data_IF_074800619879
#
_entry.id   IF_074800619879
#
_cell.length_a   1.000
_cell.length_b   1.000
_cell.length_c   1.000
_cell.angle_alpha   90.00
_cell.angle_beta   90.00
_cell.angle_gamma   90.00
#
_symmetry.space_group_name_H-M   'P 1'
#
loop_
_entity.id
_entity.type
_entity.pdbx_description
1 polymer ?
#
# COMPACT_ATOMS: atom_id res chain seq x y z
N UNK A 1 -0.73 -1.26 19.91
CA UNK A 1 -2.09 -0.84 20.52
C UNK A 1 -3.37 -1.93 20.38
N UNK A 2 -3.81 -1.46 21.59
CA UNK A 2 -5.27 -2.85 21.65
C UNK A 2 -6.54 -1.49 21.05
N UNK A 3 -7.61 -2.28 20.35
CA UNK A 3 -9.08 -1.81 20.09
C UNK A 3 -9.32 -1.23 20.94
N UNK A 4 -9.18 -0.93 22.53
CA UNK A 4 -9.70 0.12 23.14
C UNK A 4 -9.21 1.43 23.02
N UNK A 5 -7.65 0.95 23.10
CA UNK A 5 -6.67 2.42 22.31
C UNK A 5 -7.08 3.20 21.34
N UNK A 6 -7.40 2.56 19.88
CA UNK A 6 -7.63 2.66 18.78
C UNK A 6 -9.11 3.78 18.92
N UNK A 7 -10.25 3.29 19.53
CA UNK A 7 -11.40 3.65 19.61
C UNK A 7 -11.14 4.61 20.91
N UNK A 8 -10.38 5.16 21.55
CA UNK A 8 -10.22 6.78 22.20
C UNK A 8 -9.25 7.01 21.64
N UNK A 9 -8.72 7.54 20.64
CA UNK A 9 -7.75 8.26 19.68
C UNK A 9 -8.81 9.47 19.72
N UNK A 10 -8.12 10.45 19.70
CA UNK A 10 -8.59 11.58 19.12
C UNK A 10 -8.83 11.88 17.25
N UNK A 11 -8.87 12.95 16.93
CA UNK A 11 -9.15 12.34 15.35
C UNK A 11 -7.69 12.90 14.87
N UNK A 12 -7.00 14.00 15.55
CA UNK A 12 -5.64 14.27 14.88
C UNK A 12 -4.48 13.13 15.25
N UNK A 13 -4.76 12.78 16.46
CA UNK A 13 -3.76 11.08 16.59
C UNK A 13 -4.61 10.12 15.88
N UNK A 14 -5.16 10.24 15.70
CA UNK A 14 -5.73 8.75 14.52
C UNK A 14 -5.12 8.82 13.31
N UNK A 15 -5.37 9.81 12.78
CA UNK A 15 -5.46 10.54 11.27
C UNK A 15 -3.68 10.45 11.78
N UNK A 16 -2.63 10.82 12.56
CA UNK A 16 -1.30 10.87 12.57
C UNK A 16 -0.52 9.37 12.04
N UNK A 17 -1.54 8.45 13.27
CA UNK A 17 -1.19 7.02 13.28
C UNK A 17 -1.52 6.47 12.32
N UNK A 18 -2.74 6.23 11.97
CA UNK A 18 -3.46 5.51 10.66
C UNK A 18 -3.29 6.10 9.07
N UNK A 19 -2.29 7.64 8.86
CA UNK A 19 -2.48 8.15 7.91
C UNK A 19 -2.06 7.54 6.79
N UNK A 20 -1.04 6.50 7.05
CA UNK A 20 -0.15 6.36 5.95
C UNK A 20 -0.46 4.68 5.96
N UNK A 21 -1.37 4.06 6.44
CA UNK A 21 -1.78 2.71 5.87
C UNK A 21 -2.41 2.66 4.47
N UNK A 22 -2.85 3.48 4.00
CA UNK A 22 -2.58 4.08 2.62
C UNK A 22 -1.98 4.80 2.04
N UNK A 23 -0.63 4.70 1.02
CA UNK A 23 0.35 5.72 1.09
C UNK A 23 -0.18 6.48 0.53
N UNK A 24 0.24 7.95 1.31
CA UNK A 24 0.11 9.36 1.02
C UNK A 24 -1.29 9.70 0.86
N UNK A 25 -2.33 8.93 1.86
CA UNK A 25 -3.71 9.07 1.42
C UNK A 25 -4.29 8.82 3.13
N UNK A 26 -4.18 10.50 3.73
CA UNK A 26 -4.43 10.39 5.10
C UNK A 26 -5.99 10.72 4.93
N UNK A 27 -6.72 10.89 4.25
CA UNK A 27 -8.16 11.35 3.73
C UNK A 27 -8.82 9.90 4.06
N UNK A 28 -8.16 8.94 4.26
CA UNK A 28 -9.22 7.71 4.43
C UNK A 28 -9.01 7.33 5.96
N UNK A 29 -7.80 7.62 6.83
CA UNK A 29 -8.22 7.42 8.20
C UNK A 29 -9.11 8.45 9.02
N UNK A 30 -8.98 10.31 7.74
CA UNK A 30 -9.92 10.68 8.62
C UNK A 30 -11.10 10.26 8.44
N UNK A 31 -11.59 9.53 7.06
CA UNK A 31 -12.53 9.43 6.75
C UNK A 31 -13.53 8.30 7.33
N UNK A 32 -12.71 7.49 7.97
CA UNK A 32 -12.86 5.88 8.83
C UNK A 32 -13.09 6.61 10.33
N UNK A 33 -12.57 7.46 10.83
CA UNK A 33 -12.64 7.91 12.09
C UNK A 33 -14.06 7.85 12.92
N UNK A 34 -14.96 8.13 12.15
CA UNK A 34 -16.43 8.76 12.79
C UNK A 34 -17.19 7.30 12.39
N UNK A 35 -16.49 6.34 12.45
CA UNK A 35 -17.17 4.94 12.45
C UNK A 35 -16.75 4.31 13.41
N UNK A 36 -16.12 4.91 14.35
CA UNK A 36 -15.97 3.78 15.88
C UNK A 36 -17.15 3.96 16.75
N UNK A 37 -17.02 3.07 17.49
CA UNK A 37 -16.12 2.34 17.72
C UNK A 37 -15.90 0.97 16.62
N UNK A 38 -14.76 0.75 16.76
CA UNK A 38 -14.52 -0.47 15.59
C UNK A 38 -14.65 -1.59 16.79
N UNK A 39 -15.39 -2.90 16.43
CA UNK A 39 -15.55 -3.84 17.36
C UNK A 39 -13.58 -5.10 17.35
N UNK A 40 -13.34 -4.79 16.30
CA UNK A 40 -11.96 -6.04 15.86
C UNK A 40 -11.48 -5.16 15.56
N UNK A 41 -9.72 -5.46 14.69
CA UNK A 41 -9.05 -5.62 14.05
C UNK A 41 -9.93 -5.49 12.44
N UNK A 42 -10.18 -6.63 12.15
CA UNK A 42 -11.25 -7.12 11.17
C UNK A 42 -12.12 -5.91 10.94
N UNK A 43 -12.91 -5.36 11.54
CA UNK A 43 -13.91 -4.46 11.14
C UNK A 43 -13.43 -3.06 11.01
N UNK A 44 -12.35 -2.42 11.78
CA UNK A 44 -10.90 -1.51 11.22
C UNK A 44 -10.87 -1.68 9.62
N UNK A 45 -10.23 -2.40 9.57
CA UNK A 45 -9.41 -2.78 8.24
C UNK A 45 -10.87 -3.02 6.66
N UNK A 46 -11.77 -3.09 7.54
CA UNK A 46 -13.08 -3.68 6.80
C UNK A 46 -13.77 -2.17 6.40
N UNK A 47 -13.73 -1.18 7.32
CA UNK A 47 -13.79 0.04 6.88
C UNK A 47 -13.05 0.69 5.98
N UNK A 48 -11.58 0.50 6.22
CA UNK A 48 -10.49 0.94 5.05
C UNK A 48 -10.78 0.39 3.64
N UNK A 49 -10.57 -0.97 3.94
CA UNK A 49 -11.66 -1.57 2.17
C UNK A 49 -12.80 -0.86 1.64
N UNK A 50 -13.53 -1.13 2.46
CA UNK A 50 -14.81 -0.43 2.17
C UNK A 50 -14.80 0.84 1.66
N UNK A 51 -14.21 1.88 2.12
CA UNK A 51 -14.22 3.27 1.32
C UNK A 51 -13.18 2.66 0.43
N UNK A 52 -12.24 2.50 -0.06
CA UNK A 52 -11.41 2.19 -1.25
C UNK A 52 -12.72 1.45 -2.26
N UNK A 53 -13.55 0.68 -2.10
CA UNK A 53 -13.90 -0.02 -3.15
C UNK A 53 -15.07 1.09 -3.60
N UNK A 54 -15.96 1.85 -2.29
CA UNK A 54 -17.06 2.66 -3.11
C UNK A 54 -16.49 3.87 -4.06
N UNK A 55 -15.27 4.17 -4.07
CA UNK A 55 -14.60 4.97 -4.64
C UNK A 55 -15.00 4.74 -6.53
N UNK A 56 -15.14 5.87 -7.34
CA UNK A 56 -15.30 5.76 -8.56
C UNK A 56 -13.76 5.43 -9.07
N UNK A 57 -13.62 4.63 -10.14
CA UNK A 57 -12.15 3.86 -11.09
C UNK A 57 -11.21 5.15 -11.01
N UNK A 58 -11.96 6.83 -11.25
CA UNK A 58 -10.65 8.16 -10.86
C UNK A 58 -10.41 8.31 -9.53
N UNK A 59 -10.97 7.98 -9.07
CA UNK A 59 -10.50 7.93 -7.49
C UNK A 59 -9.58 6.61 -6.79
N UNK A 60 -10.19 5.03 -7.29
CA UNK A 60 -9.38 4.37 -7.30
C UNK A 60 -7.80 4.65 -7.74
N UNK A 61 -7.94 4.86 -9.22
CA UNK A 61 -6.54 5.40 -10.37
C UNK A 61 -5.72 6.21 -9.43
N UNK A 62 -6.73 7.77 -8.53
CA UNK A 62 -5.74 8.27 -7.60
C UNK A 62 -4.64 7.63 -6.54
N UNK A 63 -5.30 7.20 -5.93
CA UNK A 63 -5.01 6.23 -5.54
C UNK A 63 -3.63 5.86 -5.24
N UNK A 64 -3.68 4.77 -6.51
CA UNK A 64 -2.69 4.37 -7.06
C UNK A 64 -1.91 5.09 -7.24
N UNK A 65 -1.50 6.64 -8.41
CA UNK A 65 -1.01 7.87 -8.04
C UNK A 65 -0.21 8.30 -7.06
N UNK A 66 -0.20 7.98 -5.99
CA UNK A 66 0.01 8.25 -4.62
C UNK A 66 1.24 7.33 -4.59
N UNK A 67 1.55 6.03 -5.20
CA UNK A 67 2.42 5.30 -4.32
C UNK A 67 3.81 5.47 -5.36
N UNK A 68 5.16 5.47 -4.93
CA UNK A 68 6.49 5.85 -5.55
C UNK A 68 5.84 4.33 -6.48
N UNK A 69 7.78 4.81 -8.18
CA UNK A 69 7.82 3.86 -8.36
C UNK A 69 8.64 2.39 -7.51
N UNK A 70 8.91 1.58 -7.86
CA UNK A 70 9.88 0.56 -7.33
C UNK A 70 11.03 0.82 -7.21
N UNK A 71 11.90 0.95 -6.69
CA UNK A 71 13.55 1.20 -6.66
C UNK A 71 13.72 2.74 -7.38
N UNK A 72 12.91 3.40 -7.39
CA UNK A 72 12.59 4.88 -8.27
C UNK A 72 13.42 5.91 -7.91
N UNK A 73 13.31 6.90 -8.22
CA UNK A 73 14.15 8.45 -8.11
C UNK A 73 13.75 8.62 -6.27
N UNK A 74 12.55 8.31 -5.72
CA UNK A 74 11.97 8.62 -4.54
C UNK A 74 13.14 7.61 -3.34
N UNK A 75 13.34 6.40 -3.77
CA UNK A 75 14.14 5.40 -3.04
C UNK A 75 15.46 6.31 -2.88
N UNK A 76 16.49 6.17 -4.59
CA UNK A 76 17.29 6.92 -4.32
C UNK A 76 17.65 7.91 -3.87
N UNK A 77 16.55 9.22 -3.85
CA UNK A 77 17.10 10.36 -3.01
C UNK A 77 16.22 10.49 -1.72
N UNK A 78 16.09 9.58 -1.32
CA UNK A 78 15.50 9.31 0.11
C UNK A 78 14.39 9.95 0.90
N UNK A 79 13.54 10.36 -0.39
CA UNK A 79 12.00 10.89 -0.14
C UNK A 79 10.66 10.43 0.05
N UNK A 80 11.21 8.66 0.17
CA UNK A 80 10.41 7.43 0.34
C UNK A 80 9.38 7.54 1.89
N UNK A 81 8.25 7.50 2.08
CA UNK A 81 7.61 7.41 3.38
C UNK A 81 8.53 6.55 4.26
N UNK A 82 8.78 6.81 6.03
CA UNK A 82 9.54 5.81 6.10
C UNK A 82 8.96 4.39 6.18
N UNK A 83 7.76 3.81 5.86
CA UNK A 83 6.93 2.46 5.64
C UNK A 83 7.38 2.05 3.87
N UNK A 84 7.00 2.53 3.19
CA UNK A 84 7.60 2.30 1.68
C UNK A 84 8.86 2.27 1.92
N UNK A 85 10.36 2.85 2.33
CA UNK A 85 11.55 3.06 2.49
C UNK A 85 11.92 1.35 3.13
N UNK A 86 11.26 1.34 4.33
CA UNK A 86 11.26 -0.33 4.77
C UNK A 86 10.82 -1.57 4.14
N UNK A 87 10.03 -1.46 3.62
CA UNK A 87 9.04 -2.21 2.55
C UNK A 87 10.01 -2.70 1.53
N UNK A 88 10.43 -1.42 0.91
CA UNK A 88 11.58 -2.12 -0.14
C UNK A 88 12.86 -2.43 0.09
N UNK A 89 13.26 -1.62 1.22
CA UNK A 89 15.05 -2.42 1.61
C UNK A 89 14.59 -3.87 2.07
N UNK A 90 13.51 -4.24 2.79
CA UNK A 90 13.39 -5.55 2.49
C UNK A 90 12.94 -6.81 1.44
N UNK A 91 12.75 -5.80 0.26
CA UNK A 91 12.39 -6.73 -0.80
C UNK A 91 13.79 -6.79 -1.52
N UNK A 92 14.83 -5.61 -0.93
CA UNK A 92 16.31 -5.81 -1.67
C UNK A 92 16.48 -4.89 -2.75
N UNK A 93 15.20 -3.94 -2.85
CA UNK A 93 15.38 -3.03 -3.91
C UNK A 93 16.10 -2.27 -3.63
N UNK A 94 16.45 -1.63 -2.49
CA UNK A 94 17.59 -0.76 -2.66
C UNK A 94 19.22 -1.79 -2.70
N UNK A 95 19.54 -2.36 -3.13
CA UNK A 95 20.84 -3.31 -3.48
C UNK A 95 20.16 -4.19 -4.81
N UNK A 96 19.80 -3.70 -5.84
CA UNK A 96 19.57 -3.95 -7.06
C UNK A 96 20.97 -3.67 -7.59
N UNK A 97 21.35 -5.00 -8.72
CA UNK A 97 22.65 -5.01 -9.73
C UNK A 97 22.14 -3.95 -10.66
N UNK A 98 23.45 -3.50 -11.04
CA UNK A 98 23.15 -2.09 -12.28
C UNK A 98 22.11 -2.72 -13.35
N UNK A 99 22.19 -3.97 -13.82
CA UNK A 99 21.26 -4.72 -15.04
C UNK A 99 19.56 -4.46 -14.75
N UNK A 100 19.65 -5.41 -13.44
CA UNK A 100 18.44 -5.11 -12.80
C UNK A 100 17.76 -3.68 -12.48
N UNK A 101 18.38 -2.64 -11.95
CA UNK A 101 18.15 -1.63 -12.07
C UNK A 101 17.48 -0.79 -13.17
N UNK A 102 18.19 -0.84 -14.18
CA UNK A 102 18.34 -0.65 -15.54
C UNK A 102 16.84 -1.21 -16.04
N UNK A 103 16.51 -2.21 -15.63
CA UNK A 103 15.56 -3.49 -16.27
C UNK A 103 14.14 -2.73 -15.34
N UNK A 104 14.28 -2.65 -14.12
CA UNK A 104 13.23 -2.45 -13.33
C UNK A 104 12.73 -0.55 -13.86
N UNK A 105 13.81 0.21 -14.47
CA UNK A 105 13.06 1.76 -14.45
C UNK A 105 12.77 1.55 -15.91
N UNK A 106 12.95 0.38 -16.79
CA UNK A 106 12.84 0.67 -17.84
C UNK A 106 11.18 0.06 -17.56
N UNK A 107 10.83 -0.80 -16.84
CA UNK A 107 9.52 -1.66 -16.85
C UNK A 107 8.41 -0.71 -16.34
N UNK A 108 8.47 -0.02 -15.03
CA UNK A 108 7.84 1.03 -14.41
C UNK A 108 7.87 2.39 -15.42
N UNK A 109 8.75 2.38 -16.59
CA UNK A 109 8.12 3.58 -17.66
C UNK A 109 7.12 2.96 -18.43
N UNK A 110 6.95 1.87 -18.90
CA UNK A 110 6.05 0.79 -19.99
C UNK A 110 4.90 1.32 -18.86
N UNK A 111 5.07 0.56 -17.69
CA UNK A 111 3.72 0.40 -16.89
C UNK A 111 2.98 1.85 -16.90
N UNK A 112 3.49 2.58 -16.45
CA UNK A 112 3.08 4.10 -16.44
C UNK A 112 2.69 4.60 -17.92
N UNK A 113 3.16 4.40 -18.85
CA UNK A 113 2.60 5.45 -19.85
C UNK A 113 1.52 4.35 -20.40
N UNK A 114 1.19 2.78 -20.26
CA UNK A 114 0.44 2.23 -20.71
C UNK A 114 -0.99 2.21 -19.32
N UNK A 115 -1.09 2.50 -18.23
CA UNK A 115 -2.07 2.62 -17.67
C UNK A 115 -2.18 3.46 -16.77
N UNK A 116 -1.25 4.77 -16.80
CA UNK A 116 -1.54 5.93 -16.79
C UNK A 116 -0.89 6.11 -14.66
N UNK A 117 -0.89 4.86 -14.01
CA UNK A 117 -0.90 5.24 -12.67
C UNK A 117 0.76 4.11 -12.28
N UNK A 118 1.55 4.23 -11.12
CA UNK A 118 2.96 3.64 -10.81
C UNK A 118 2.15 1.97 -10.96
N UNK A 119 3.10 1.12 -10.83
CA UNK A 119 3.17 -0.44 -10.18
C UNK A 119 3.22 -0.49 -9.25
N UNK A 120 1.61 -1.06 -8.53
CA UNK A 120 1.83 -1.49 -7.04
C UNK A 120 2.00 -3.06 -7.03
N UNK A 121 2.53 -3.49 -5.95
CA UNK A 121 2.81 -4.81 -5.37
C UNK A 121 3.36 -4.70 -3.79
N UNK A 122 2.44 -5.66 -3.37
CA UNK A 122 3.09 -5.80 -2.16
C UNK A 122 4.61 -6.37 -1.51
N UNK A 123 5.22 -5.48 -1.74
CA UNK A 123 7.06 -5.78 -1.71
C UNK A 123 7.31 -6.82 -0.72
N UNK A 124 6.58 -6.52 0.62
CA UNK A 124 6.86 -7.44 1.84
C UNK A 124 6.24 -8.65 1.49
N UNK A 125 5.93 -9.22 0.13
CA UNK A 125 4.92 -11.12 0.37
C UNK A 125 6.16 -11.06 -0.84
N UNK A 126 6.81 -10.47 -1.35
CA UNK A 126 7.44 -10.64 -2.61
C UNK A 126 8.91 -10.29 -2.27
N UNK A 127 10.05 -11.27 -3.12
CA UNK A 127 11.32 -10.56 -3.53
C UNK A 127 11.22 -10.35 -4.73
N UNK A 128 12.69 -9.37 -4.97
CA UNK A 128 13.09 -8.30 -6.02
C UNK A 128 13.06 -9.32 -7.31
N UNK A 129 13.40 -10.85 -7.58
CA UNK A 129 12.76 -11.68 -8.54
C UNK A 129 11.29 -11.62 -9.19
N UNK A 130 10.66 -11.98 -8.34
CA UNK A 130 9.23 -12.18 -8.42
C UNK A 130 8.58 -10.72 -8.70
N UNK A 131 9.45 -9.37 -8.14
CA UNK A 131 8.89 -8.39 -8.30
C UNK A 131 8.61 -8.10 -9.68
N UNK A 132 9.98 -8.24 -10.34
CA UNK A 132 10.33 -8.34 -11.26
C UNK A 132 9.46 -8.50 -12.38
N UNK A 133 9.28 -10.06 -12.46
CA UNK A 133 8.63 -11.11 -13.06
C UNK A 133 7.12 -10.46 -13.16
N UNK A 134 6.57 -10.37 -12.01
CA UNK A 134 5.43 -9.91 -11.78
C UNK A 134 4.73 -8.31 -12.79
N UNK A 135 6.06 -7.64 -12.52
CA UNK A 135 5.95 -6.21 -13.11
C UNK A 135 6.47 -6.25 -14.70
N UNK A 136 7.25 -7.61 -15.29
CA UNK A 136 6.98 -7.77 -16.87
C UNK A 136 5.81 -8.57 -17.54
N UNK A 137 5.09 -9.39 -16.09
CA UNK A 137 3.89 -10.02 -17.03
C UNK A 137 2.59 -8.59 -17.09
N UNK A 138 2.67 -8.02 -15.93
CA UNK A 138 1.39 -7.15 -15.24
C UNK A 138 1.80 -6.27 -16.42
N UNK A 139 2.64 -5.67 -17.39
CA UNK A 139 2.55 -4.26 -17.72
C UNK A 139 2.15 -4.43 -19.40
N UNK A 140 1.49 -6.38 -19.58
CA UNK A 140 0.55 -6.91 -20.44
C UNK A 140 -0.75 -7.21 -20.34
N UNK A 141 -1.38 -6.86 -19.44
CA UNK A 141 -2.64 -7.02 -18.88
C UNK A 141 -3.56 -5.97 -19.54
N UNK A 142 -4.91 -5.77 -19.38
CA UNK A 142 -5.61 -5.04 -19.86
C UNK A 142 -6.25 -3.91 -18.18
N UNK A 143 -6.61 -2.98 -18.60
CA UNK A 143 -6.36 -1.68 -17.49
C UNK A 143 -7.28 -1.71 -16.33
N UNK A 144 -8.45 -2.64 -16.97
CA UNK A 144 -9.57 -2.67 -15.36
C UNK A 144 -8.90 -3.81 -14.96
N UNK A 145 -8.94 -4.90 -15.31
CA UNK A 145 -8.40 -6.45 -14.61
C UNK A 145 -6.63 -5.79 -14.11
N UNK A 146 -6.08 -4.41 -14.32
CA UNK A 146 -4.90 -4.17 -13.85
C UNK A 146 -5.31 -2.92 -12.84
N UNK A 147 -5.83 -2.12 -12.84
CA UNK A 147 -6.47 -1.43 -11.93
C UNK A 147 -7.15 -1.89 -10.40
N UNK A 148 -7.80 -3.34 -10.80
CA UNK A 148 -8.62 -3.88 -9.80
C UNK A 148 -7.49 -4.69 -9.46
N UNK A 149 -6.36 -4.85 -9.60
CA UNK A 149 -5.03 -6.21 -9.18
C UNK A 149 -4.09 -5.12 -8.19
N UNK A 150 -4.21 -3.74 -9.14
CA UNK A 150 -3.30 -2.76 -7.86
C UNK A 150 -4.01 -2.33 -6.84
N UNK A 151 -5.16 -2.40 -6.86
CA UNK A 151 -6.25 -2.01 -5.29
C UNK A 151 -6.08 -3.57 -4.54
N UNK A 152 -5.99 -4.12 -5.44
CA UNK A 152 -5.86 -5.42 -4.16
C UNK A 152 -4.74 -5.37 -3.41
N UNK A 153 -3.72 -5.36 -4.10
CA UNK A 153 -2.08 -4.65 -3.63
C UNK A 153 -2.20 -4.20 -2.77
N UNK A 154 -2.56 -2.95 -3.22
CA UNK A 154 -2.95 -1.41 -1.72
C UNK A 154 -3.80 -1.99 -0.68
N UNK A 155 -4.84 -3.13 -0.79
CA UNK A 155 -5.10 -3.88 0.76
C UNK A 155 -3.78 -4.64 0.99
N UNK A 156 -3.35 -5.21 0.66
CA UNK A 156 -2.21 -6.09 1.11
C UNK A 156 -1.54 -5.10 2.19
N UNK A 157 -0.45 -4.05 1.46
CA UNK A 157 -0.23 -3.08 2.35
C UNK A 157 -0.41 -2.68 3.07
N UNK A 158 -2.05 -2.36 2.98
CA UNK A 158 -2.98 -1.29 4.28
C UNK A 158 -2.54 -2.85 5.23
N UNK A 159 -3.11 -4.00 5.03
CA UNK A 159 -3.72 -5.34 5.89
C UNK A 159 -2.08 -5.42 6.98
N UNK A 160 -0.80 -5.11 6.01
CA UNK A 160 0.55 -4.96 6.61
C UNK A 160 0.79 -4.08 7.92
N UNK A 161 0.72 -3.12 7.27
CA UNK A 161 0.60 -2.09 8.00
C UNK A 161 -0.11 -1.83 9.44
N UNK A 162 -1.22 -2.14 8.90
CA UNK A 162 -2.28 -2.18 10.05
C UNK A 162 -1.65 -2.96 11.27
N UNK A 163 -1.32 -3.75 10.90
CA UNK A 163 -0.87 -5.08 12.05
C UNK A 163 0.40 -4.73 12.34
N UNK A 164 1.18 -4.22 11.93
CA UNK A 164 2.11 -3.18 12.62
C UNK A 164 2.37 -2.31 14.17
N UNK A 165 0.70 -1.25 13.72
CA UNK A 165 0.31 -0.62 14.58
C UNK A 165 -0.81 -1.37 15.49
N UNK A 166 -1.47 -2.06 15.00
CA UNK A 166 -2.73 -2.39 16.08
C UNK A 166 -2.45 -3.98 15.99
N UNK A 167 -2.38 -4.55 17.62
CA UNK A 167 -2.45 -5.92 17.74
C UNK A 167 -4.20 -6.69 17.38
N UNK A 168 -3.53 -7.26 16.85
CA UNK A 168 -4.83 -8.56 16.10
C UNK A 168 -4.90 -9.10 17.54
N UNK A 169 -6.51 -9.39 17.46
CA UNK A 169 -6.68 -10.46 18.75
C UNK A 169 -6.38 -11.72 18.79
N UNK A 170 -5.76 -12.19 19.65
CA UNK A 170 -5.08 -13.34 19.66
C UNK A 170 -6.42 -14.25 19.37
N UNK A 171 -6.66 -15.29 18.57
CA UNK A 171 -7.66 -16.21 18.67
C UNK A 171 -7.61 -17.16 20.18
N UNK A 172 -9.08 -16.62 20.69
CA UNK A 172 -9.30 -16.88 22.45
C UNK A 172 -8.23 -18.70 22.34
N UNK A 173 -7.48 -18.83 23.14
CA UNK A 173 -7.50 -20.42 23.42
C UNK A 173 -8.32 -20.84 24.42
N UNK A 174 -9.47 -21.38 23.91
CA UNK A 174 -10.72 -22.38 24.62
C UNK A 174 -9.75 -23.25 25.35
#
# INVERSE_FOLDING_TARGET
>A
MDMNAVNSLPFEDFVRIFGNVVEKCPMIAAAVWSQRPFASFLALETAISDFIDVLPESGKEGILRCHPDLAGRDLQMGTLTQESREEQSRAGLDALESAERTRMAQLNEEYKARFGFPFVICARMNDKANILRQLSERCQSERAAERARAVDEVKKICHLRLQGLVRTDAPNKL
#
